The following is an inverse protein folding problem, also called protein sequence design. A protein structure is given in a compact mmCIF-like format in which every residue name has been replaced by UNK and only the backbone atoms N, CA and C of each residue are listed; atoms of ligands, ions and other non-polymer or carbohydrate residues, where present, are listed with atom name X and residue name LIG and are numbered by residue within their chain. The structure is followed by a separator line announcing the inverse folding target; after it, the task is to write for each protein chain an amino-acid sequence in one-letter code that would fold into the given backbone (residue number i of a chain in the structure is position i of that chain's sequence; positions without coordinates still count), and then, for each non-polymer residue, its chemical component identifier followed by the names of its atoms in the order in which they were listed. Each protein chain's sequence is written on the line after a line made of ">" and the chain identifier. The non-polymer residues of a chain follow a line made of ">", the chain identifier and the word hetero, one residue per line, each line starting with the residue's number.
data_IF_303316572420
#
_entry.id   IF_303316572420
#
_cell.length_a   1.000
_cell.length_b   1.000
_cell.length_c   1.000
_cell.angle_alpha   90.00
_cell.angle_beta   90.00
_cell.angle_gamma   90.00
#
_symmetry.space_group_name_H-M   'P 1'
#
loop_
_entity.id
_entity.type
_entity.pdbx_description
1 polymer ?
#
# COMPACT_ATOMS: atom_id res chain seq x y z
N UNK A 1 -51.99 10.51 33.66
CA UNK A 1 -52.40 9.76 32.16
C UNK A 1 -51.68 10.04 31.29
N UNK A 2 -51.39 11.52 30.86
CA UNK A 2 -51.04 11.83 29.61
C UNK A 2 -49.58 11.62 29.60
N UNK A 3 -48.69 11.19 30.31
CA UNK A 3 -47.28 10.87 29.83
C UNK A 3 -47.19 9.39 29.45
N UNK A 4 -48.16 8.14 29.60
CA UNK A 4 -48.24 6.87 29.86
C UNK A 4 -48.82 7.20 28.12
N UNK A 5 -49.96 7.64 27.86
CA UNK A 5 -50.16 7.33 26.10
C UNK A 5 -49.47 8.07 25.35
N UNK A 6 -48.13 8.93 25.44
CA UNK A 6 -47.68 9.33 24.75
C UNK A 6 -46.19 8.36 24.44
N UNK A 7 -46.00 7.53 25.74
CA UNK A 7 -45.00 6.68 25.57
C UNK A 7 -45.82 5.42 24.44
N UNK A 8 -46.86 5.01 24.88
CA UNK A 8 -47.80 4.27 24.15
C UNK A 8 -47.81 4.49 22.36
N UNK A 9 -47.70 5.69 22.09
CA UNK A 9 -47.69 5.82 20.78
C UNK A 9 -46.41 6.62 20.34
N UNK A 10 -45.28 6.77 21.18
CA UNK A 10 -43.99 6.23 20.46
C UNK A 10 -43.50 5.28 20.08
N UNK A 11 -43.95 4.19 20.78
CA UNK A 11 -43.50 2.99 21.05
C UNK A 11 -44.18 1.93 19.55
N UNK A 12 -45.31 2.41 19.45
CA UNK A 12 -46.81 2.16 18.78
C UNK A 12 -45.88 2.58 17.02
N UNK A 13 -45.05 3.85 17.12
CA UNK A 13 -45.05 4.25 15.90
C UNK A 13 -43.12 3.71 15.64
N UNK A 14 -42.45 3.08 16.58
CA UNK A 14 -41.31 2.80 16.82
C UNK A 14 -41.63 1.18 15.83
N UNK A 15 -42.19 0.39 16.20
CA UNK A 15 -42.70 -0.78 16.39
C UNK A 15 -43.34 -0.31 14.48
N UNK A 16 -44.07 0.74 14.03
CA UNK A 16 -44.28 0.04 12.70
C UNK A 16 -43.62 0.66 11.80
N UNK A 17 -42.54 1.59 12.28
CA UNK A 17 -41.00 1.65 11.63
C UNK A 17 -40.37 0.57 11.53
N UNK A 18 -39.79 -0.18 12.62
CA UNK A 18 -39.12 -1.74 12.43
C UNK A 18 -39.71 -2.45 11.63
N UNK A 19 -41.17 -2.71 11.72
CA UNK A 19 -42.09 -3.35 10.97
C UNK A 19 -42.07 -3.20 9.38
N UNK A 20 -42.33 -1.96 8.85
CA UNK A 20 -42.01 -1.61 7.73
C UNK A 20 -40.26 -1.51 6.88
N UNK A 21 -39.20 -1.18 7.61
CA UNK A 21 -38.18 -1.79 7.33
C UNK A 21 -37.64 -3.36 7.35
N UNK A 22 -38.38 -4.01 8.11
CA UNK A 22 -38.47 -5.32 8.18
C UNK A 22 -38.92 -5.75 6.39
N UNK A 23 -40.19 -5.30 6.44
CA UNK A 23 -40.88 -5.58 4.87
C UNK A 23 -40.32 -5.49 3.93
N UNK A 24 -40.01 -4.07 3.94
CA UNK A 24 -39.22 -3.33 2.90
C UNK A 24 -37.65 -4.05 2.40
N UNK A 25 -36.87 -4.61 3.50
CA UNK A 25 -35.87 -5.62 3.77
C UNK A 25 -36.11 -7.10 3.25
N UNK A 26 -36.92 -7.28 3.34
CA UNK A 26 -38.07 -9.02 2.69
C UNK A 26 -38.41 -8.63 0.77
N UNK A 27 -38.76 -7.68 0.79
CA UNK A 27 -39.36 -7.26 -0.27
C UNK A 27 -38.23 -6.72 -1.48
N UNK A 28 -36.93 -6.22 -0.94
CA UNK A 28 -36.22 -5.65 -2.12
C UNK A 28 -34.72 -6.84 -2.20
N UNK A 29 -34.89 -7.77 -1.47
CA UNK A 29 -34.27 -8.74 -1.31
C UNK A 29 -33.01 -7.96 -0.35
N UNK A 30 -31.78 -9.45 0.00
CA UNK A 30 -30.95 -8.25 0.67
C UNK A 30 -30.26 -7.79 -0.52
N UNK A 31 -29.51 -6.41 -0.85
CA UNK A 31 -28.39 -6.07 -1.73
C UNK A 31 -27.83 -7.26 -1.93
N UNK A 32 -27.38 -7.55 -3.28
CA UNK A 32 -26.68 -8.36 -3.73
C UNK A 32 -25.14 -8.33 -3.97
N UNK A 33 -24.70 -8.74 -2.27
CA UNK A 33 -23.14 -8.18 -2.52
C UNK A 33 -22.85 -8.51 -3.35
N UNK A 34 -22.09 -7.08 -4.24
CA UNK A 34 -20.97 -7.80 -5.11
C UNK A 34 -19.92 -8.82 -4.41
N UNK A 35 -19.82 -10.02 -5.39
CA UNK A 35 -19.10 -11.26 -5.03
C UNK A 35 -17.55 -10.60 -4.74
N UNK A 36 -17.39 -10.81 -3.23
CA UNK A 36 -15.94 -10.58 -2.94
C UNK A 36 -14.92 -11.94 -3.88
N UNK A 37 -14.60 -11.48 -4.68
CA UNK A 37 -13.38 -11.90 -4.89
C UNK A 37 -12.18 -12.56 -4.21
N UNK A 38 -12.17 -12.72 -3.39
CA UNK A 38 -10.92 -12.45 -2.54
C UNK A 38 -9.75 -13.32 -3.20
N UNK A 39 -9.06 -12.58 -3.47
CA UNK A 39 -8.00 -13.08 -4.17
C UNK A 39 -6.80 -12.86 -3.46
N UNK A 40 -6.19 -14.46 -3.32
CA UNK A 40 -4.74 -14.46 -2.55
C UNK A 40 -3.80 -14.35 -3.31
N UNK A 41 -2.63 -13.66 -2.78
CA UNK A 41 -1.02 -14.06 -3.28
C UNK A 41 -1.01 -14.96 -4.63
N UNK A 42 -0.22 -14.46 -5.31
CA UNK A 42 -0.44 -15.35 -6.91
C UNK A 42 0.54 -16.21 -6.58
N UNK A 43 0.14 -17.78 -6.34
CA UNK A 43 1.15 -19.15 -6.75
C UNK A 43 2.74 -19.00 -6.92
N UNK A 44 3.17 -19.39 -6.69
CA UNK A 44 4.85 -19.81 -7.70
C UNK A 44 4.35 -19.78 -9.34
N UNK A 45 5.28 -18.94 -10.06
CA UNK A 45 4.84 -18.88 -11.57
C UNK A 45 3.74 -18.38 -12.10
N UNK A 46 2.60 -17.90 -11.11
CA UNK A 46 1.43 -17.34 -11.65
C UNK A 46 1.57 -15.78 -10.98
N UNK A 47 0.95 -14.76 -12.27
CA UNK A 47 1.27 -13.21 -11.76
C UNK A 47 -0.46 -12.70 -12.57
N UNK A 48 -0.86 -11.60 -11.55
CA UNK A 48 -1.84 -10.99 -12.34
C UNK A 48 -1.33 -10.08 -13.37
N UNK A 49 -2.11 -9.79 -14.91
CA UNK A 49 -2.25 -9.32 -15.74
C UNK A 49 -3.09 -8.29 -15.77
N UNK A 50 -3.14 -6.98 -15.87
CA UNK A 50 -4.35 -6.01 -15.82
C UNK A 50 -3.94 -5.44 -17.21
N UNK A 51 -4.97 -5.11 -17.95
CA UNK A 51 -4.99 -3.89 -19.19
C UNK A 51 -5.98 -3.62 -18.90
N UNK A 52 -5.68 -2.42 -20.00
CA UNK A 52 -7.01 -1.53 -20.55
C UNK A 52 -7.75 -2.37 -21.68
N UNK A 53 -8.81 -1.33 -21.75
CA UNK A 53 -10.18 -1.80 -22.33
C UNK A 53 -9.28 -2.01 -24.47
N UNK A 54 -8.26 -1.66 -24.52
CA UNK A 54 -7.59 -1.63 -25.94
C UNK A 54 -6.49 -2.47 -25.82
N UNK A 55 -6.19 -3.56 -24.46
CA UNK A 55 -5.85 -4.74 -24.40
C UNK A 55 -3.83 -4.08 -24.12
N UNK A 56 -3.43 -3.01 -23.92
CA UNK A 56 -2.51 -2.52 -23.05
C UNK A 56 -2.40 -2.90 -22.17
N UNK A 57 -0.97 -3.42 -21.80
CA UNK A 57 -0.88 -4.04 -20.37
C UNK A 57 -0.48 -2.51 -19.48
N UNK A 58 -1.34 -2.51 -18.33
CA UNK A 58 -1.34 -1.75 -17.25
C UNK A 58 -0.30 -1.71 -16.04
N UNK A 59 -0.36 -3.27 -15.62
CA UNK A 59 -0.09 -3.72 -14.46
C UNK A 59 0.09 -4.87 -14.46
N UNK A 60 1.66 -5.63 -13.81
CA UNK A 60 1.65 -7.24 -13.97
C UNK A 60 2.13 -6.88 -12.53
N UNK A 61 1.50 -8.41 -11.77
CA UNK A 61 2.10 -8.51 -10.17
C UNK A 61 1.42 -9.69 -9.46
N UNK A 62 2.05 -10.36 -8.86
CA UNK A 62 1.85 -10.90 -8.15
C UNK A 62 0.86 -10.94 -6.78
N UNK A 63 1.32 -9.57 -6.28
CA UNK A 63 0.38 -9.18 -5.18
C UNK A 63 -1.29 -9.16 -5.81
N UNK A 64 -1.72 -9.50 -4.68
CA UNK A 64 -3.38 -9.39 -5.05
C UNK A 64 -3.73 -8.52 -5.17
N UNK A 65 -4.86 -8.20 -6.36
CA UNK A 65 -6.03 -7.48 -6.74
C UNK A 65 -6.98 -7.80 -6.90
N UNK A 66 -8.22 -6.95 -7.22
CA UNK A 66 -9.17 -6.95 -6.59
C UNK A 66 -10.06 -5.73 -6.90
N UNK A 67 -11.50 -6.16 -8.11
CA UNK A 67 -12.10 -5.21 -8.60
C UNK A 67 -12.34 -3.99 -7.36
N UNK A 68 -12.44 -2.56 -7.99
CA UNK A 68 -12.34 -1.58 -7.28
C UNK A 68 -10.93 -1.09 -6.69
N UNK A 69 -9.40 -2.03 -6.73
CA UNK A 69 -8.23 -1.64 -6.89
C UNK A 69 -8.32 -0.59 -7.86
N UNK A 70 -7.12 0.07 -7.05
CA UNK A 70 -7.07 1.26 -8.35
C UNK A 70 -5.16 1.58 -8.95
N UNK A 71 -5.39 2.10 -9.69
CA UNK A 71 -3.41 1.27 -10.08
C UNK A 71 -3.03 3.40 -10.67
N UNK A 72 -2.15 4.03 -10.17
CA UNK A 72 -1.45 5.11 -10.74
C UNK A 72 -0.42 4.33 -11.16
N UNK A 73 -0.22 4.54 -12.62
CA UNK A 73 0.97 4.43 -13.69
C UNK A 73 1.96 5.27 -13.56
N UNK A 74 3.33 5.27 -14.17
CA UNK A 74 4.41 5.90 -14.21
C UNK A 74 3.88 7.16 -14.84
N UNK A 75 3.26 7.57 -15.92
CA UNK A 75 2.47 8.63 -16.15
C UNK A 75 1.67 9.19 -15.20
N UNK A 76 2.15 8.83 -14.05
CA UNK A 76 0.56 9.89 -13.65
C UNK A 76 -1.11 9.37 -13.29
N UNK A 77 -1.37 8.68 -14.75
CA UNK A 77 -2.25 8.19 -15.22
C UNK A 77 -3.20 7.24 -14.08
N UNK A 78 -4.20 7.27 -13.62
CA UNK A 78 -5.28 6.63 -12.90
C UNK A 78 -6.35 5.40 -13.68
N UNK A 79 -5.97 4.37 -13.20
CA UNK A 79 -6.53 3.70 -13.66
C UNK A 79 -7.97 2.35 -12.34
N UNK A 80 -8.97 2.22 -12.43
CA UNK A 80 -9.77 1.25 -11.75
C UNK A 80 -9.56 -0.05 -12.41
N UNK A 81 -9.32 -1.31 -11.09
CA UNK A 81 -10.03 -2.62 -12.21
C UNK A 81 -11.75 -2.43 -11.93
N UNK A 82 -12.15 -3.23 -13.05
CA UNK A 82 -13.15 -3.05 -13.06
C UNK A 82 -13.85 -4.50 -13.65
N UNK A 83 -12.86 -5.32 -14.00
CA UNK A 83 -13.45 -6.87 -14.47
C UNK A 83 -12.50 -7.38 -14.00
N UNK A 84 -12.25 -8.88 -13.74
CA UNK A 84 -11.36 -9.75 -13.18
C UNK A 84 -11.72 -11.39 -13.69
N UNK A 85 -11.24 -12.35 -14.55
CA UNK A 85 -11.21 -13.37 -15.02
C UNK A 85 -10.09 -14.39 -14.63
N UNK A 86 -9.70 -15.12 -13.18
CA UNK A 86 -8.38 -15.57 -12.69
C UNK A 86 -7.63 -14.60 -12.96
N UNK A 87 -6.14 -14.67 -13.50
CA UNK A 87 -5.56 -13.60 -13.49
C UNK A 87 -5.21 -12.97 -14.13
N UNK A 88 -6.25 -12.84 -15.34
CA UNK A 88 -6.11 -11.66 -15.92
C UNK A 88 -7.44 -10.79 -15.41
N UNK A 89 -6.86 -9.06 -15.63
CA UNK A 89 -8.00 -8.22 -15.40
C UNK A 89 -7.99 -7.18 -15.85
N UNK A 90 -9.33 -6.20 -15.88
CA UNK A 90 -9.41 -4.94 -16.85
C UNK A 90 -9.72 -4.14 -16.30
N UNK A 91 -8.67 -2.84 -16.56
CA UNK A 91 -8.79 -1.52 -15.52
C UNK A 91 -9.66 -0.56 -17.20
N UNK A 92 -10.12 0.78 -16.18
CA UNK A 92 -10.62 2.01 -16.78
C UNK A 92 -9.92 2.81 -16.43
N UNK A 93 -9.92 4.20 -17.29
CA UNK A 93 -9.37 5.69 -16.90
C UNK A 93 -10.47 5.96 -15.71
N UNK A 94 -9.72 6.28 -14.80
CA UNK A 94 -10.45 7.02 -13.54
C UNK A 94 -9.85 8.59 -12.80
N UNK A 95 -9.82 8.81 -11.96
CA UNK A 95 -9.38 9.48 -10.72
C UNK A 95 -9.79 9.39 -9.61
N UNK A 96 -8.55 9.69 -8.49
CA UNK A 96 -8.78 9.45 -7.07
C UNK A 96 -9.76 10.09 -6.40
N UNK A 97 -10.92 10.76 -7.20
CA UNK A 97 -12.40 10.95 -6.64
C UNK A 97 -13.02 9.85 -5.94
N UNK A 98 -12.74 8.82 -6.98
CA UNK A 98 -13.19 7.21 -6.29
C UNK A 98 -13.60 7.03 -4.79
N UNK A 99 -12.46 7.44 -4.05
CA UNK A 99 -12.06 7.13 -2.68
C UNK A 99 -12.58 8.76 -1.91
N UNK A 100 -13.48 9.50 -2.52
CA UNK A 100 -14.26 10.65 -1.73
C UNK A 100 -15.79 10.20 -1.88
N UNK A 101 -16.34 9.37 -2.52
CA UNK A 101 -17.66 9.04 -3.46
C UNK A 101 -18.45 7.99 -1.99
N UNK A 102 -17.39 7.48 -1.60
CA UNK A 102 -18.04 6.71 -0.45
C UNK A 102 -18.11 7.55 1.40
N UNK A 103 -17.21 8.31 0.97
CA UNK A 103 -17.17 9.74 2.15
C UNK A 103 -18.79 10.60 2.26
N UNK A 104 -19.48 10.06 2.95
CA UNK A 104 -20.75 11.21 3.05
C UNK A 104 -20.47 11.72 4.29
N UNK A 105 -19.19 13.14 4.28
CA UNK A 105 -19.42 13.97 4.85
C UNK A 105 -18.12 14.50 4.74
N UNK A 106 -18.10 15.80 4.14
CA UNK A 106 -16.83 16.97 3.78
C UNK A 106 -16.36 16.82 2.63
N UNK A 107 -16.67 17.29 1.60
CA UNK A 107 -15.62 17.76 0.54
C UNK A 107 -14.24 17.76 0.95
N UNK A 108 -13.69 17.10 0.63
CA UNK A 108 -11.80 17.69 0.40
C UNK A 108 -11.98 18.16 -0.86
N UNK A 109 -12.06 19.23 -1.25
CA UNK A 109 -11.46 19.85 -2.24
C UNK A 109 -10.06 19.25 -2.65
N UNK A 110 -9.46 18.97 -3.16
CA UNK A 110 -8.05 18.18 -3.07
C UNK A 110 -7.55 19.08 -4.05
N UNK A 111 -7.73 20.87 -4.61
CA UNK A 111 -6.98 21.53 -4.75
C UNK A 111 -6.55 23.26 -3.83
N UNK A 112 -6.61 22.63 -2.48
CA UNK A 112 -6.75 23.82 -2.05
C UNK A 112 -6.34 23.55 -0.52
N UNK A 113 -6.32 22.43 -0.11
CA UNK A 113 -5.21 21.54 0.74
C UNK A 113 -3.68 21.42 1.05
N UNK A 114 -2.77 22.35 0.50
CA UNK A 114 -1.03 23.04 0.49
C UNK A 114 -1.35 24.14 1.85
N UNK A 115 -1.71 24.55 2.60
CA UNK A 115 -1.95 25.26 3.44
C UNK A 115 -1.73 24.65 4.80
N UNK A 116 -0.54 24.44 5.44
CA UNK A 116 0.03 23.77 6.79
C UNK A 116 -0.81 24.50 8.05
N UNK A 117 -1.47 23.62 8.97
CA UNK A 117 -1.40 23.89 10.42
C UNK A 117 -1.25 22.34 11.07
N UNK A 118 -0.95 21.49 12.04
CA UNK A 118 -0.09 22.50 13.10
C UNK A 118 0.84 21.89 13.60
N UNK A 119 2.01 23.09 13.89
CA UNK A 119 3.50 22.87 14.37
C UNK A 119 3.42 22.11 15.47
N UNK A 120 4.08 21.19 15.75
CA UNK A 120 4.44 20.42 16.87
C UNK A 120 5.83 21.20 16.88
N UNK A 121 6.33 21.66 18.11
CA UNK A 121 7.81 22.04 18.78
C UNK A 121 8.59 21.74 18.28
N UNK A 122 9.18 22.18 17.13
CA UNK A 122 10.66 21.83 16.76
C UNK A 122 11.10 21.99 18.01
N UNK A 123 11.71 20.97 19.05
CA UNK A 123 13.34 20.41 19.23
C UNK A 123 13.70 20.16 17.66
N UNK A 124 14.99 20.37 17.59
CA UNK A 124 15.73 19.77 16.17
C UNK A 124 16.47 18.81 16.41
N UNK A 125 14.88 17.64 16.69
CA UNK A 125 15.28 15.66 16.85
C UNK A 125 15.57 15.61 15.50
N UNK A 126 16.68 14.63 14.86
CA UNK A 126 16.75 14.37 13.40
C UNK A 126 15.77 13.30 13.01
N UNK A 127 15.39 13.62 11.51
CA UNK A 127 14.66 12.36 10.85
C UNK A 127 14.77 10.93 11.53
N UNK A 128 14.00 10.57 12.05
CA UNK A 128 13.70 8.64 11.97
C UNK A 128 12.87 7.68 11.57
N UNK A 129 13.27 6.74 10.65
CA UNK A 129 13.02 5.92 9.87
C UNK A 129 12.83 4.47 10.77
N UNK A 130 11.22 3.76 10.73
CA UNK A 130 11.80 2.53 10.88
C UNK A 130 11.48 1.28 9.50
N UNK A 131 12.10 0.24 9.45
CA UNK A 131 11.99 -0.72 8.21
C UNK A 131 11.53 -2.03 8.64
N UNK A 132 10.92 -2.95 8.27
CA UNK A 132 10.24 -4.02 8.77
C UNK A 132 10.17 -5.05 7.67
N UNK A 133 9.40 -6.31 7.46
CA UNK A 133 9.53 -7.45 6.72
C UNK A 133 8.50 -7.71 6.98
N UNK A 134 6.79 -7.89 6.87
CA UNK A 134 6.11 -8.73 6.87
C UNK A 134 5.97 -10.40 6.96
N UNK A 135 6.77 -10.11 5.14
CA UNK A 135 7.11 -11.61 4.49
C UNK A 135 8.39 -11.71 4.81
N UNK A 136 9.27 -11.95 5.88
CA UNK A 136 10.66 -12.20 6.63
C UNK A 136 11.59 -13.47 5.76
N UNK A 137 10.33 -14.16 4.83
CA UNK A 137 11.22 -15.37 4.10
C UNK A 137 11.64 -15.23 3.09
N UNK A 138 11.07 -13.45 2.18
CA UNK A 138 11.51 -13.32 0.77
C UNK A 138 12.76 -12.97 -0.06
N UNK A 139 13.10 -14.05 -0.37
CA UNK A 139 14.05 -13.94 -1.11
C UNK A 139 14.46 -13.77 -3.01
N UNK A 140 15.78 -13.41 -3.43
CA UNK A 140 16.03 -13.98 -4.80
C UNK A 140 16.88 -15.03 -5.55
N UNK A 141 15.82 -15.96 -6.21
CA UNK A 141 16.67 -16.90 -6.60
C UNK A 141 17.68 -16.78 -7.49
N UNK A 142 17.88 -15.86 -8.39
CA UNK A 142 19.34 -15.51 -8.84
C UNK A 142 20.26 -15.67 -8.23
N UNK A 143 19.97 -15.23 -7.40
CA UNK A 143 21.30 -14.70 -6.36
C UNK A 143 21.48 -15.76 -5.34
N UNK A 144 20.24 -16.53 -4.62
CA UNK A 144 20.38 -17.39 -3.52
C UNK A 144 19.62 -18.65 -3.39
N UNK A 145 19.43 -18.85 -5.03
CA UNK A 145 18.91 -19.97 -5.33
C UNK A 145 17.70 -20.79 -5.00
N UNK A 146 17.07 -19.65 -4.00
CA UNK A 146 15.78 -19.96 -3.59
C UNK A 146 14.58 -18.61 -3.35
N UNK A 147 13.47 -18.66 -3.64
CA UNK A 147 12.59 -17.63 -3.63
C UNK A 147 12.33 -17.65 -2.38
N UNK A 148 12.18 -17.64 -0.93
CA UNK A 148 12.11 -18.27 0.05
C UNK A 148 12.73 -18.66 0.61
N UNK A 149 13.43 -18.27 2.31
CA UNK A 149 14.08 -18.73 3.39
C UNK A 149 13.85 -18.31 4.00
N UNK A 150 13.06 -19.62 4.81
CA UNK A 150 11.90 -18.94 5.94
C UNK A 150 12.49 -18.97 7.34
N UNK A 151 12.43 -17.27 7.44
CA UNK A 151 12.67 -16.31 8.96
C UNK A 151 14.19 -15.99 8.91
N UNK A 152 14.66 -16.44 7.38
CA UNK A 152 16.09 -15.56 6.88
C UNK A 152 16.11 -15.21 5.20
N UNK A 153 14.95 -14.64 5.24
CA UNK A 153 14.67 -14.06 3.62
C UNK A 153 15.85 -13.18 3.42
N UNK A 154 16.44 -13.08 2.05
CA UNK A 154 17.80 -12.06 1.81
C UNK A 154 16.57 -10.76 1.32
N UNK A 155 15.62 -10.58 1.81
CA UNK A 155 14.72 -9.50 1.64
C UNK A 155 15.14 -8.27 2.93
N UNK A 156 15.90 -8.81 3.94
CA UNK A 156 16.36 -8.34 4.23
C UNK A 156 17.77 -7.37 4.24
N UNK A 157 18.38 -8.26 3.45
CA UNK A 157 19.73 -7.41 3.36
C UNK A 157 18.90 -6.11 1.95
N UNK A 158 18.07 -6.52 1.43
CA UNK A 158 17.51 -5.38 0.58
C UNK A 158 17.15 -4.11 1.37
N UNK A 159 16.20 -4.25 2.51
CA UNK A 159 16.18 -3.61 3.63
C UNK A 159 17.40 -2.83 3.92
N UNK A 160 18.38 -3.57 4.23
CA UNK A 160 19.55 -2.89 4.92
C UNK A 160 19.96 -1.97 4.09
N UNK A 161 20.19 -1.95 2.81
CA UNK A 161 20.66 -1.38 1.63
C UNK A 161 19.69 -0.06 1.36
N UNK A 162 18.43 -0.13 1.45
CA UNK A 162 17.36 0.98 1.80
C UNK A 162 18.00 1.93 3.23
N UNK A 163 18.16 1.11 4.14
CA UNK A 163 18.64 1.46 5.92
C UNK A 163 19.41 2.25 5.83
N UNK A 164 21.16 2.13 4.67
CA UNK A 164 22.28 2.34 4.75
C UNK A 164 22.29 3.33 3.74
N UNK A 165 21.51 3.77 2.41
CA UNK A 165 21.19 5.31 2.00
C UNK A 165 20.81 6.19 2.71
N UNK A 166 19.40 5.75 3.84
CA UNK A 166 18.89 6.61 4.38
C UNK A 166 19.79 7.20 5.74
N UNK A 167 21.00 6.42 6.22
CA UNK A 167 21.81 6.27 7.09
C UNK A 167 22.91 7.34 6.53
N UNK A 168 23.17 7.39 5.37
CA UNK A 168 24.08 8.49 4.66
C UNK A 168 23.77 9.35 4.61
N UNK A 169 22.08 9.33 4.26
CA UNK A 169 21.70 10.76 3.91
C UNK A 169 21.38 11.59 5.72
N UNK A 170 22.24 10.86 6.87
CA UNK A 170 21.94 11.44 8.36
C UNK A 170 20.81 11.18 8.92
N UNK A 171 20.41 10.73 7.98
CA UNK A 171 18.24 9.88 8.94
C UNK A 171 18.95 8.78 9.72
N UNK A 172 18.38 8.78 11.16
CA UNK A 172 18.37 8.05 11.77
C UNK A 172 17.50 6.62 11.90
N UNK A 173 17.84 5.33 11.69
CA UNK A 173 17.22 4.01 11.19
C UNK A 173 17.13 3.03 11.77
N UNK A 174 15.80 2.87 12.32
CA UNK A 174 16.15 1.33 13.09
C UNK A 174 15.25 0.11 12.07
N UNK A 175 15.84 -0.77 11.76
CA UNK A 175 15.55 -1.68 10.61
C UNK A 175 15.72 -3.21 11.60
N UNK A 176 14.18 -3.00 11.20
CA UNK A 176 14.13 -4.72 12.27
C UNK A 176 13.76 -5.92 11.52
N UNK A 177 14.75 -7.22 11.88
CA UNK A 177 14.69 -8.20 11.74
C UNK A 177 14.28 -9.31 12.66
N UNK A 178 13.02 -8.72 12.90
CA UNK A 178 12.15 -9.76 13.42
C UNK A 178 11.00 -10.56 12.56
N UNK A 179 10.85 -11.98 12.85
CA UNK A 179 10.49 -13.10 11.93
C UNK A 179 9.09 -12.90 11.83
N UNK A 180 7.98 -12.87 11.10
CA UNK A 180 6.55 -13.01 10.92
C UNK A 180 6.05 -14.33 10.03
N UNK A 181 6.99 -15.31 9.54
CA UNK A 181 6.27 -16.36 9.36
C UNK A 181 5.31 -17.34 10.03
N UNK A 182 4.38 -17.78 9.22
CA UNK A 182 4.93 -18.26 7.54
C UNK A 182 4.41 -17.40 7.18
N UNK A 183 4.48 -17.79 5.34
CA UNK A 183 4.25 -17.05 4.40
C UNK A 183 3.11 -17.09 4.14
N UNK A 184 2.26 -15.98 4.72
CA UNK A 184 0.27 -16.42 4.78
C UNK A 184 -0.14 -15.22 4.98
N UNK A 185 -1.57 -14.55 4.88
CA UNK A 185 -1.98 -13.24 4.85
C UNK A 185 -1.82 -12.88 6.73
N UNK A 186 -1.43 -13.94 7.54
CA UNK A 186 -1.69 -13.73 8.55
C UNK A 186 0.36 -13.41 9.27
N UNK A 187 0.65 -12.73 8.33
CA UNK A 187 2.15 -12.20 8.44
C UNK A 187 1.96 -10.53 8.78
N UNK A 188 1.13 -10.23 8.30
CA UNK A 188 0.57 -9.11 8.90
C UNK A 188 0.10 -8.61 10.11
N UNK A 189 -0.72 -9.87 10.84
CA UNK A 189 -0.90 -9.52 12.07
C UNK A 189 0.04 -9.95 12.71
N UNK A 190 0.78 -11.02 12.69
CA UNK A 190 2.28 -10.81 13.15
C UNK A 190 3.08 -9.72 13.01
N UNK A 191 3.37 -9.27 12.29
CA UNK A 191 4.22 -8.31 12.14
C UNK A 191 3.61 -6.69 12.89
N UNK A 192 2.52 -6.51 12.76
CA UNK A 192 1.52 -5.63 13.77
C UNK A 192 2.41 -5.45 14.92
N UNK A 193 2.75 -6.23 15.72
CA UNK A 193 3.65 -5.88 17.21
C UNK A 193 4.57 -5.59 17.37
N UNK A 194 5.42 -5.93 15.88
CA UNK A 194 6.77 -5.43 15.47
C UNK A 194 6.62 -3.95 15.15
N UNK A 195 5.67 -3.42 14.44
CA UNK A 195 5.26 -2.18 14.29
C UNK A 195 4.98 -1.36 15.26
N UNK A 196 4.23 -1.80 16.16
CA UNK A 196 3.93 -1.18 17.27
C UNK A 196 4.88 -0.93 18.82
N UNK A 197 5.98 -1.77 18.44
CA UNK A 197 7.20 -1.31 18.97
C UNK A 197 8.08 -0.60 18.62
N UNK A 198 8.22 -0.41 17.18
CA UNK A 198 8.89 0.66 16.35
C UNK A 198 8.40 1.81 16.67
N UNK A 199 7.22 1.84 16.30
CA UNK A 199 6.26 3.14 16.81
C UNK A 199 6.56 3.72 18.24
N UNK A 200 7.28 3.17 19.35
CA UNK A 200 7.18 3.92 20.47
C UNK A 200 8.87 4.98 20.42
N UNK A 201 9.83 4.56 19.26
CA UNK A 201 11.01 5.23 18.76
C UNK A 201 10.43 6.35 18.36
N UNK A 202 9.18 6.88 18.16
CA UNK A 202 8.86 8.10 17.13
C UNK A 202 9.11 8.23 15.75
N UNK A 203 9.23 7.36 15.10
CA UNK A 203 9.91 7.16 13.53
C UNK A 203 8.64 8.69 13.03
N UNK A 204 9.23 9.15 12.02
CA UNK A 204 8.85 9.79 11.19
C UNK A 204 8.18 9.17 9.94
N UNK A 205 8.20 7.89 9.68
CA UNK A 205 8.07 6.99 8.65
C UNK A 205 8.16 5.98 8.96
N UNK A 206 7.36 4.89 8.21
CA UNK A 206 7.94 3.59 8.50
C UNK A 206 7.25 2.23 7.26
N UNK A 207 8.38 1.71 6.98
CA UNK A 207 8.26 1.24 6.01
C UNK A 207 8.09 -0.61 5.97
N UNK A 208 7.35 -1.06 4.84
CA UNK A 208 7.70 -2.82 5.05
C UNK A 208 7.98 -2.89 3.56
N UNK A 209 8.88 -3.83 3.67
CA UNK A 209 10.12 -4.26 2.34
C UNK A 209 9.81 -5.43 2.05
N UNK A 210 9.16 -5.38 0.74
CA UNK A 210 9.26 -6.46 0.25
C UNK A 210 9.33 -6.53 -1.56
N UNK A 211 9.43 -7.76 -1.96
CA UNK A 211 10.14 -8.33 -3.25
C UNK A 211 8.33 -8.88 -4.02
N UNK A 212 8.06 -8.77 -5.14
CA UNK A 212 6.97 -8.86 -5.92
C UNK A 212 7.37 -10.43 -7.06
N UNK A 213 6.03 -10.89 -7.52
CA UNK A 213 6.55 -12.26 -8.36
C UNK A 213 6.05 -12.05 -9.66
N UNK A 214 5.75 -10.69 -10.07
CA UNK A 214 5.93 -9.80 -11.22
C UNK A 214 7.01 -10.99 -12.63
N UNK A 215 6.79 -11.00 -14.00
CA UNK A 215 7.50 -10.87 -14.72
C UNK A 215 8.94 -10.22 -14.38
N UNK A 216 10.03 -10.51 -14.79
CA UNK A 216 10.85 -9.25 -14.36
C UNK A 216 11.16 -7.94 -15.35
N UNK A 217 10.60 -8.47 -16.85
CA UNK A 217 10.39 -6.85 -17.65
C UNK A 217 9.33 -5.63 -16.73
N UNK A 218 8.69 -6.30 -16.04
CA UNK A 218 7.52 -5.28 -15.03
C UNK A 218 8.36 -4.70 -14.10
N UNK A 219 10.00 -4.97 -13.59
CA UNK A 219 10.14 -4.53 -12.46
C UNK A 219 12.15 -4.25 -12.97
N UNK A 220 12.38 -4.53 -13.67
CA UNK A 220 13.44 -4.51 -14.89
C UNK A 220 13.75 -2.75 -15.42
N UNK A 221 14.88 -2.07 -14.89
CA UNK A 221 15.15 -0.92 -15.56
C UNK A 221 16.93 -0.53 -15.64
N UNK A 222 16.96 0.81 -16.35
CA UNK A 222 18.52 0.90 -15.92
C UNK A 222 18.38 2.22 -15.22
N UNK A 223 19.40 2.67 -14.43
CA UNK A 223 19.21 3.86 -13.29
C UNK A 223 21.10 4.10 -13.96
N UNK A 224 21.32 4.90 -14.09
CA UNK A 224 22.87 5.64 -14.68
C UNK A 224 23.37 3.99 -15.20
N UNK A 225 22.77 3.33 -16.10
CA UNK A 225 23.32 2.34 -16.76
C UNK A 225 23.03 0.88 -16.15
N UNK A 226 23.07 1.46 -14.75
CA UNK A 226 23.47 -0.02 -14.38
C UNK A 226 21.72 -0.85 -13.86
N UNK A 227 21.79 -2.23 -14.38
CA UNK A 227 20.33 -2.78 -13.73
C UNK A 227 19.40 -2.72 -13.13
N UNK A 228 18.54 -1.63 -12.81
CA UNK A 228 18.14 -1.65 -11.19
C UNK A 228 16.85 -1.94 -11.35
N UNK A 229 16.25 -2.70 -10.03
CA UNK A 229 14.96 -2.92 -9.63
C UNK A 229 13.83 -2.17 -9.60
N UNK A 230 13.06 -2.01 -10.10
CA UNK A 230 11.65 -0.58 -10.02
C UNK A 230 11.34 -1.15 -8.28
N UNK A 231 10.71 -0.06 -8.41
CA UNK A 231 9.43 -0.25 -7.39
C UNK A 231 8.02 -0.22 -7.27
N UNK A 232 7.13 -0.75 -6.84
CA UNK A 232 5.90 -0.80 -6.64
C UNK A 232 5.41 -0.25 -5.35
N UNK A 233 4.75 1.54 -5.21
CA UNK A 233 4.52 1.44 -3.79
C UNK A 233 3.03 1.05 -3.25
N UNK A 234 2.93 0.32 -2.40
CA UNK A 234 1.33 -0.34 -1.93
C UNK A 234 0.50 0.61 -1.24
N UNK A 235 -0.84 1.11 -1.47
CA UNK A 235 -1.44 1.59 -0.32
C UNK A 235 -2.90 0.67 0.20
N UNK A 236 -2.88 0.50 1.26
CA UNK A 236 -4.00 -0.21 1.73
C UNK A 236 -5.66 0.62 1.39
N UNK A 237 -6.58 0.39 0.33
CA UNK A 237 -7.47 1.42 0.82
C UNK A 237 -8.74 0.88 1.48
N UNK A 238 -8.18 0.28 2.54
CA UNK A 238 -8.90 0.07 4.03
C UNK A 238 -8.31 0.79 4.78
N UNK A 239 -6.98 1.25 4.78
CA UNK A 239 -6.92 2.20 6.17
C UNK A 239 -7.34 3.37 6.26
N UNK A 240 -7.25 3.62 7.43
CA UNK A 240 -8.42 4.96 7.53
C UNK A 240 -7.53 5.70 7.42
N UNK A 241 -5.89 6.29 7.60
CA UNK A 241 -4.51 7.15 7.31
C UNK A 241 -4.82 7.00 5.78
N UNK A 242 -5.40 6.69 4.64
CA UNK A 242 -5.82 6.38 3.21
C UNK A 242 -5.21 7.80 2.90
N UNK A 243 -5.86 8.82 3.04
CA UNK A 243 -5.48 10.42 2.52
C UNK A 243 -3.87 10.49 2.65
N UNK A 244 -3.49 10.95 4.09
CA UNK A 244 -2.34 10.93 4.50
C UNK A 244 -1.36 10.03 3.65
N UNK A 245 -1.81 8.22 3.76
CA UNK A 245 -0.75 7.40 3.22
C UNK A 245 -0.38 7.98 1.87
N UNK A 246 -1.68 8.08 0.87
CA UNK A 246 -1.56 8.28 -0.89
C UNK A 246 -0.79 9.89 -0.87
N UNK A 247 -0.81 10.49 0.08
CA UNK A 247 -0.70 12.06 -0.58
C UNK A 247 1.43 11.90 -0.39
N UNK A 248 1.80 10.79 0.72
CA UNK A 248 3.24 10.76 0.87
C UNK A 248 3.56 9.89 -0.06
N UNK A 249 2.65 8.54 -0.46
CA UNK A 249 3.41 7.70 -1.29
C UNK A 249 3.43 8.45 -2.77
N UNK A 250 2.46 10.07 -3.12
CA UNK A 250 2.47 10.73 -4.64
C UNK A 250 4.35 11.57 -4.02
N UNK A 251 4.37 11.63 -3.32
CA UNK A 251 5.23 12.93 -2.97
C UNK A 251 6.93 12.01 -2.95
N UNK A 252 6.68 10.80 -3.02
CA UNK A 252 7.61 9.81 -3.19
C UNK A 252 7.58 9.55 -4.63
N UNK A 253 7.18 9.27 -5.01
CA UNK A 253 7.08 8.75 -6.41
C UNK A 253 7.43 10.10 -7.17
N UNK A 254 6.52 11.34 -7.14
CA UNK A 254 6.72 12.90 -7.64
C UNK A 254 8.45 12.70 -8.00
N UNK A 255 9.01 13.15 -6.50
CA UNK A 255 10.50 13.09 -6.42
C UNK A 255 11.43 11.85 -6.70
N UNK A 256 11.04 10.58 -6.87
CA UNK A 256 11.52 9.65 -7.33
C UNK A 256 11.44 10.21 -9.06
N UNK A 257 9.96 10.59 -9.75
CA UNK A 257 10.03 10.57 -11.07
C UNK A 257 11.34 11.84 -11.85
N UNK A 258 11.82 12.63 -10.46
CA UNK A 258 12.61 13.68 -11.40
C UNK A 258 14.32 13.20 -10.76
N UNK A 259 14.30 12.60 -9.94
CA UNK A 259 15.79 12.13 -9.44
C UNK A 259 16.26 11.05 -9.83
N UNK A 260 15.43 9.76 -10.45
CA UNK A 260 15.50 8.56 -11.06
C UNK A 260 14.41 8.14 -11.60
N UNK A 261 14.46 8.77 -12.59
CA UNK A 261 12.99 8.51 -13.65
C UNK A 261 13.24 6.64 -14.20
N UNK A 262 11.72 6.03 -14.01
CA UNK A 262 11.51 4.84 -14.34
C UNK A 262 11.90 4.09 -12.88
N UNK A 263 12.38 4.58 -11.92
CA UNK A 263 12.69 3.85 -10.68
C UNK A 263 11.35 3.43 -9.95
N UNK A 264 9.84 4.49 -9.90
CA UNK A 264 8.87 4.12 -9.29
C UNK A 264 7.96 3.43 -10.68
N UNK A 265 7.35 2.39 -10.71
CA UNK A 265 6.74 1.90 -11.59
C UNK A 265 5.30 2.22 -11.48
N UNK A 266 4.60 2.76 -10.50
CA UNK A 266 3.33 3.10 -10.04
C UNK A 266 2.73 3.38 -8.57
N UNK A 267 1.72 3.23 -8.12
CA UNK A 267 1.24 2.87 -6.82
C UNK A 267 0.03 2.56 -7.14
N UNK A 268 -0.06 1.03 -6.09
CA UNK A 268 -0.95 0.08 -6.25
C UNK A 268 -1.81 0.54 -5.20
N UNK A 269 -3.42 0.92 -4.98
CA UNK A 269 -4.16 1.01 -4.22
C UNK A 269 -5.32 0.23 -3.85
N UNK A 270 -4.20 -1.34 -3.39
CA UNK A 270 -5.03 -3.01 -3.34
C UNK A 270 -5.98 -2.62 -1.99
N UNK A 271 -6.61 -3.55 -2.21
CA UNK A 271 -7.87 -4.34 -1.52
C UNK A 271 -6.87 -4.31 0.46
N UNK A 272 -6.76 -3.79 1.26
CA UNK A 272 -6.42 -4.51 2.53
C UNK A 272 -5.72 -3.14 3.03
N UNK A 273 -5.18 -3.55 4.17
CA UNK A 273 -4.67 -2.43 5.37
C UNK A 273 -2.87 -2.81 5.32
N UNK A 274 -2.66 -3.50 5.41
CA UNK A 274 -0.95 -3.85 5.60
C UNK A 274 -0.01 -2.70 6.63
N UNK A 275 -1.56 -3.00 8.07
CA UNK A 275 -0.99 -2.15 8.89
C UNK A 275 -0.72 -0.63 8.76
N UNK A 276 -1.21 -0.35 7.81
CA UNK A 276 -1.32 1.20 7.54
C UNK A 276 -2.27 2.09 8.12
N UNK A 277 -2.96 1.52 8.97
CA UNK A 277 -3.86 2.11 10.02
C UNK A 277 -3.10 2.31 11.19
N UNK A 278 -2.14 1.74 11.36
CA UNK A 278 -1.16 2.13 12.79
C UNK A 278 -0.62 3.89 12.93
N UNK A 279 -0.50 4.40 11.59
CA UNK A 279 0.26 4.98 11.55
C UNK A 279 0.54 6.04 10.18
N UNK A 280 0.20 6.89 10.26
CA UNK A 280 0.10 8.07 8.69
C UNK A 280 1.61 8.45 8.42
N UNK A 281 1.90 8.03 7.09
CA UNK A 281 3.00 7.98 6.57
C UNK A 281 4.01 6.55 6.77
N UNK A 282 2.74 5.01 7.10
CA UNK A 282 3.29 3.91 7.05
C UNK A 282 3.30 3.28 5.12
N UNK A 283 4.08 3.22 4.41
CA UNK A 283 4.24 2.11 3.13
C UNK A 283 4.73 0.97 2.58
N UNK A 284 3.81 0.10 1.87
CA UNK A 284 4.84 -0.93 1.69
C UNK A 284 5.26 -0.27 0.20
N UNK A 285 6.60 -1.19 -0.04
CA UNK A 285 7.30 -0.94 -0.83
C UNK A 285 7.74 -2.35 -1.71
N UNK A 286 7.09 -3.13 -2.87
CA UNK A 286 7.21 -4.08 -3.78
C UNK A 286 8.41 -3.94 -4.32
N UNK A 287 9.95 -4.05 -3.89
CA UNK A 287 11.60 -3.83 -4.36
C UNK A 287 11.85 -4.99 -6.00
N UNK A 288 11.39 -5.12 -6.92
CA UNK A 288 12.03 -5.87 -7.55
C UNK A 288 10.83 -7.20 -7.51
N UNK A 289 11.43 -8.10 -8.37
CA UNK A 289 10.55 -9.46 -8.14
C UNK A 289 11.00 -10.22 -7.57
N UNK A 290 10.78 -11.82 -7.82
CA UNK A 290 11.58 -13.29 -7.49
C UNK A 290 12.47 -13.40 -9.10
N UNK A 291 12.12 -12.90 -10.18
CA UNK A 291 12.65 -12.91 -10.91
C UNK A 291 14.17 -12.19 -11.40
N UNK A 292 14.53 -11.56 -10.81
CA UNK A 292 15.72 -10.38 -10.65
C UNK A 292 16.48 -11.06 -9.74
N UNK A 293 17.94 -10.54 -10.25
CA UNK A 293 19.05 -10.44 -8.58
C UNK A 293 18.40 -9.97 -7.72
N UNK A 294 18.92 -9.97 -6.20
CA UNK A 294 19.19 -9.31 -5.52
C UNK A 294 19.65 -8.28 -5.59
N UNK A 295 21.06 -8.55 -6.10
CA UNK A 295 21.77 -7.02 -6.54
C UNK A 295 21.12 -5.70 -6.98
N UNK A 296 19.79 -6.02 -8.25
CA UNK A 296 19.03 -5.24 -8.81
C UNK A 296 18.30 -4.61 -7.73
N UNK A 297 17.66 -5.61 -6.54
CA UNK A 297 17.18 -5.09 -5.81
C UNK A 297 17.59 -4.44 -5.03
N UNK A 298 18.50 -4.26 -4.36
CA UNK A 298 19.35 -3.84 -3.49
C UNK A 298 19.52 -2.53 -4.30
N UNK A 299 20.09 -2.39 -5.25
CA UNK A 299 19.93 -1.14 -6.01
C UNK A 299 19.04 -0.10 -6.22
N UNK A 300 17.88 -0.65 -6.36
CA UNK A 300 16.53 0.12 -6.12
C UNK A 300 16.27 0.20 -4.99
N UNK A 301 16.58 -0.16 -3.88
CA UNK A 301 16.38 0.11 -2.46
C UNK A 301 17.38 1.02 -2.07
N UNK A 302 18.13 1.17 -2.97
CA UNK A 302 19.33 2.28 -2.50
C UNK A 302 18.62 3.50 -2.77
N UNK A 303 18.32 3.60 -4.28
CA UNK A 303 17.69 4.68 -4.90
C UNK A 303 16.42 5.33 -4.29
N UNK A 304 15.71 4.02 -3.83
CA UNK A 304 14.22 4.19 -3.01
C UNK A 304 14.69 5.48 -1.66
N UNK A 305 16.09 4.67 -0.81
CA UNK A 305 16.49 5.77 0.31
C UNK A 305 16.73 6.55 0.11
N UNK A 306 17.34 7.33 -1.07
CA UNK A 306 18.00 8.67 -1.34
C UNK A 306 16.57 9.61 -1.89
N UNK A 307 15.39 8.92 -2.17
CA UNK A 307 14.28 9.70 -2.46
C UNK A 307 13.71 10.26 -1.39
N UNK A 308 13.63 9.10 -0.54
CA UNK A 308 12.73 9.10 0.94
C UNK A 308 13.50 10.43 1.58
N UNK A 309 14.37 9.97 2.06
CA UNK A 309 15.67 10.95 2.46
C UNK A 309 15.39 12.21 2.15
N UNK A 310 15.26 12.93 1.14
CA UNK A 310 15.02 14.20 0.33
C UNK A 310 13.28 14.46 0.52
N UNK A 311 12.96 13.56 0.79
CA UNK A 311 11.14 13.98 0.79
C UNK A 311 10.89 14.29 2.60
N UNK A 312 11.71 13.60 3.00
CA UNK A 312 10.97 13.73 4.48
C UNK A 312 12.23 14.79 5.20
N UNK A 313 13.50 15.25 4.34
CA UNK A 313 14.31 16.60 5.00
C UNK A 313 13.08 17.65 4.55
N UNK A 314 12.40 18.00 3.22
CA UNK A 314 11.72 18.48 2.77
C UNK A 314 10.12 19.27 3.37
N UNK A 315 10.28 18.45 4.52
CA UNK A 315 8.60 18.51 5.36
C UNK A 315 9.81 19.41 7.17
N UNK A 316 10.77 19.40 6.84
CA UNK A 316 11.11 20.37 8.19
C UNK A 316 11.62 21.48 7.93
#
# INVERSE_FOLDING_TARGET
>A
MLRQRTLLIFFGILALIIVSAYLLMRWTGPPTRKPLIRTTEASKGNYYTVRDKQGQVLLQTGFPINIGDVFINEDNRVFEICEMKGWDAVARPTSLSVFNQDRNSSSIDIKEHWAVKEAIPAQAAGIHVAIYHSHSDESYPISDGTSSIPGNGTIFEVGENMANSLRASGISVTHSYNTHGPHDSGAYYRSRRTVFQLLKEGPDAIFDVHRDSAPPEAYYTLINGLPTARTMIVVGRQNPNLGSNLDFAQRIKNHADTVYPGLVRGIFIGHGDYNQDLYPTTLLFEIGTDQLSRESAQRGAQHMGDVVAEVLRART
#
